data_IF_116403537911
#
_entry.id   IF_116403537911
#
_cell.length_a   1.000
_cell.length_b   1.000
_cell.length_c   1.000
_cell.angle_alpha   90.00
_cell.angle_beta   90.00
_cell.angle_gamma   90.00
#
_symmetry.space_group_name_H-M   'P 1'
#
loop_
_entity.id
_entity.type
_entity.pdbx_description
1 polymer ?
#
# COMPACT_ATOMS: atom_id res chain seq x y z
N UNK A 1 14.14 -11.31 -20.71
CA UNK A 1 14.25 -9.75 -19.25
C UNK A 1 16.07 -9.35 -19.44
N UNK A 2 16.61 -8.47 -19.20
CA UNK A 2 17.59 -8.35 -19.67
C UNK A 2 18.55 -8.84 -18.63
N UNK A 3 19.78 -9.10 -19.41
CA UNK A 3 20.43 -9.87 -18.16
C UNK A 3 21.88 -9.00 -17.35
N UNK A 4 21.79 -7.60 -17.29
CA UNK A 4 22.56 -6.58 -16.42
C UNK A 4 21.50 -5.52 -15.76
N UNK A 5 20.44 -6.07 -15.04
CA UNK A 5 20.09 -5.46 -14.24
C UNK A 5 20.70 -6.07 -12.67
N UNK A 6 20.87 -4.61 -12.06
CA UNK A 6 21.57 -4.97 -10.34
C UNK A 6 20.86 -5.92 -9.64
N UNK A 7 19.67 -5.92 -9.84
CA UNK A 7 18.54 -6.92 -9.14
C UNK A 7 18.66 -8.50 -9.20
N UNK A 8 19.46 -8.73 -10.16
CA UNK A 8 19.67 -10.23 -10.74
C UNK A 8 18.19 -11.30 -11.30
N UNK A 9 18.54 -12.20 -11.60
CA UNK A 9 17.66 -13.06 -12.17
C UNK A 9 16.49 -12.81 -11.39
N UNK A 10 15.14 -12.71 -12.26
CA UNK A 10 14.04 -13.29 -10.97
C UNK A 10 12.53 -12.40 -11.81
N UNK A 11 11.57 -12.50 -11.57
CA UNK A 11 10.20 -11.75 -11.91
C UNK A 11 10.75 -10.64 -10.96
N UNK A 12 10.50 -9.29 -11.94
CA UNK A 12 10.75 -8.20 -11.23
C UNK A 12 9.28 -7.33 -11.09
N UNK A 13 9.08 -6.66 -9.91
CA UNK A 13 7.39 -6.45 -9.79
C UNK A 13 7.34 -5.12 -9.27
N UNK A 14 7.15 -3.92 -9.55
CA UNK A 14 6.61 -2.65 -9.27
C UNK A 14 5.93 -2.08 -10.01
N UNK A 15 4.90 -0.85 -9.79
CA UNK A 15 4.20 -0.40 -8.70
C UNK A 15 3.09 -0.70 -8.23
N UNK A 16 2.62 -0.85 -7.13
CA UNK A 16 1.38 -0.99 -5.91
C UNK A 16 0.66 -2.12 -7.18
N UNK A 17 0.56 -3.48 -6.31
CA UNK A 17 -0.62 -4.42 -6.68
C UNK A 17 -2.17 -3.90 -6.27
N UNK A 18 -2.69 -3.51 -7.75
CA UNK A 18 -4.00 -3.32 -7.77
C UNK A 18 -5.12 -4.81 -8.26
N UNK A 19 -5.80 -5.27 -7.28
CA UNK A 19 -6.54 -6.62 -8.21
C UNK A 19 -7.93 -5.25 -8.88
N UNK A 20 -7.82 -5.95 -9.85
CA UNK A 20 -9.52 -5.60 -10.79
C UNK A 20 -10.07 -6.28 -11.41
N UNK A 21 -11.62 -6.28 -11.19
CA UNK A 21 -12.56 -7.23 -11.89
C UNK A 21 -12.11 -7.42 -13.39
N UNK A 22 -12.52 -8.26 -13.94
CA UNK A 22 -12.90 -8.09 -15.65
C UNK A 22 -13.37 -6.78 -16.14
N UNK A 23 -14.79 -6.26 -15.62
CA UNK A 23 -15.42 -5.47 -16.03
C UNK A 23 -15.07 -4.11 -16.13
N UNK A 24 -14.28 -4.17 -15.06
CA UNK A 24 -13.35 -2.85 -14.46
C UNK A 24 -12.30 -2.81 -15.38
N UNK A 25 -11.40 -3.60 -15.47
CA UNK A 25 -10.66 -3.57 -16.92
C UNK A 25 -10.78 -3.15 -17.97
N UNK A 26 -11.99 -3.52 -18.62
CA UNK A 26 -12.34 -3.74 -20.15
C UNK A 26 -12.91 -2.16 -19.74
N UNK A 27 -13.74 -1.44 -18.77
CA UNK A 27 -13.24 0.19 -18.28
C UNK A 27 -12.12 0.86 -18.82
N UNK A 28 -11.34 0.31 -18.06
CA UNK A 28 -9.91 1.45 -18.13
C UNK A 28 -9.44 1.18 -19.05
N UNK A 29 -9.16 0.61 -20.22
CA UNK A 29 -8.76 0.33 -20.99
C UNK A 29 -9.34 0.78 -22.15
N UNK A 30 -10.40 1.23 -22.40
CA UNK A 30 -11.24 1.61 -23.31
C UNK A 30 -11.34 3.27 -23.24
N UNK A 31 -11.23 3.74 -21.72
CA UNK A 31 -12.07 5.33 -21.34
C UNK A 31 -10.35 5.61 -20.58
N UNK A 32 -9.59 5.05 -20.19
CA UNK A 32 -8.99 5.25 -19.15
C UNK A 32 -7.44 5.32 -20.09
N UNK A 33 -6.19 6.13 -18.85
CA UNK A 33 -4.77 6.57 -19.30
C UNK A 33 -4.02 5.66 -18.35
N UNK A 34 -4.60 4.70 -17.89
CA UNK A 34 -3.23 4.01 -16.78
C UNK A 34 -2.44 2.97 -17.30
N UNK A 35 -3.08 2.52 -18.71
CA UNK A 35 -2.09 1.21 -19.54
C UNK A 35 -1.48 1.97 -20.97
N UNK A 36 -0.74 3.52 -20.51
CA UNK A 36 -0.48 4.16 -21.82
C UNK A 36 0.93 4.94 -21.22
N UNK A 37 1.98 4.73 -22.15
CA UNK A 37 3.13 5.55 -21.74
C UNK A 37 3.25 6.90 -21.56
N UNK A 38 3.84 7.33 -20.48
CA UNK A 38 3.62 8.71 -19.85
C UNK A 38 4.95 9.37 -20.05
N UNK A 39 4.63 10.64 -20.20
CA UNK A 39 5.74 11.58 -20.90
C UNK A 39 7.14 11.69 -19.57
N UNK A 40 6.56 11.86 -18.58
CA UNK A 40 7.71 11.76 -17.10
C UNK A 40 6.80 11.17 -16.13
N UNK A 41 7.84 10.84 -15.13
CA UNK A 41 7.84 10.48 -13.72
C UNK A 41 5.98 10.84 -13.25
N UNK A 42 5.90 11.96 -13.23
CA UNK A 42 4.69 13.28 -12.72
C UNK A 42 3.61 12.74 -13.44
N UNK A 43 3.50 12.57 -15.00
CA UNK A 43 2.56 12.26 -15.75
C UNK A 43 2.21 10.35 -15.29
N UNK A 44 3.25 9.92 -15.14
CA UNK A 44 2.80 8.35 -14.67
C UNK A 44 1.78 8.31 -13.33
N UNK A 45 2.71 9.03 -12.50
CA UNK A 45 1.53 8.79 -11.21
C UNK A 45 0.20 9.18 -11.37
N UNK A 46 0.41 10.85 -11.83
CA UNK A 46 -1.20 11.67 -12.20
C UNK A 46 -2.21 10.83 -12.83
N UNK A 47 -1.48 10.52 -14.49
CA UNK A 47 -2.03 10.04 -15.16
C UNK A 47 -2.29 8.30 -15.60
N UNK A 48 -1.55 8.08 -14.30
CA UNK A 48 -1.22 6.05 -14.44
C UNK A 48 -2.19 6.12 -13.32
N UNK A 49 -1.50 6.45 -12.09
CA UNK A 49 -2.05 5.72 -10.74
C UNK A 49 -3.40 6.37 -10.46
N UNK A 50 -3.32 7.82 -10.19
CA UNK A 50 -4.63 8.37 -9.51
C UNK A 50 -5.67 8.44 -10.66
N UNK A 51 -5.16 8.21 -11.87
CA UNK A 51 -6.62 8.43 -13.26
C UNK A 51 -7.69 7.10 -12.85
N UNK A 52 -6.42 6.10 -12.53
CA UNK A 52 -7.31 4.44 -12.48
C UNK A 52 -8.66 4.69 -11.48
N UNK A 53 -8.31 4.90 -10.36
CA UNK A 53 -9.47 5.13 -9.36
C UNK A 53 -10.59 6.30 -9.74
N UNK A 54 -10.39 7.51 -10.15
CA UNK A 54 -11.17 8.34 -10.89
C UNK A 54 -11.87 7.64 -12.00
N UNK A 55 -11.54 6.98 -12.96
CA UNK A 55 -11.99 6.28 -14.07
C UNK A 55 -13.24 5.11 -13.47
N UNK A 56 -12.52 4.48 -12.48
CA UNK A 56 -13.63 3.80 -11.57
C UNK A 56 -14.85 4.14 -10.84
N UNK A 57 -14.37 5.11 -10.29
CA UNK A 57 -15.58 6.18 -9.58
C UNK A 57 -16.49 7.09 -10.90
N UNK A 58 -16.00 7.18 -11.81
CA UNK A 58 -16.64 8.11 -12.51
C UNK A 58 -17.65 6.87 -13.54
N UNK A 59 -17.32 5.42 -13.33
CA UNK A 59 -18.30 4.84 -14.02
C UNK A 59 -19.12 3.85 -12.91
N UNK A 60 -19.01 4.36 -11.87
CA UNK A 60 -19.86 3.85 -10.54
C UNK A 60 -19.44 2.13 -9.82
N UNK A 61 -17.99 2.61 -10.31
CA UNK A 61 -17.37 0.95 -9.62
C UNK A 61 -16.76 1.51 -8.28
N UNK A 62 -16.70 0.88 -7.55
CA UNK A 62 -16.21 0.86 -5.70
C UNK A 62 -14.69 0.71 -5.83
N UNK A 63 -14.27 0.56 -5.15
CA UNK A 63 -12.38 0.73 -4.33
C UNK A 63 -12.60 0.13 -3.48
N UNK A 64 -11.82 -0.98 -2.90
CA UNK A 64 -11.29 -1.05 -1.33
C UNK A 64 -9.76 -1.04 -1.44
N UNK A 65 -9.58 -1.21 0.51
CA UNK A 65 -7.84 -1.46 0.71
C UNK A 65 -7.49 -2.04 1.60
N UNK A 66 -6.55 -3.30 1.03
CA UNK A 66 -5.48 -4.11 2.40
C UNK A 66 -5.40 -3.25 3.60
N UNK A 67 -4.99 -1.24 3.73
CA UNK A 67 -4.75 -1.12 5.15
C UNK A 67 -5.68 -0.88 5.72
N UNK A 68 -5.79 -1.41 7.13
CA UNK A 68 -7.05 -1.51 7.67
C UNK A 68 -7.92 -0.14 8.05
N UNK A 69 -7.23 0.76 8.25
CA UNK A 69 -8.09 1.95 8.53
C UNK A 69 -8.34 2.65 7.06
N UNK A 70 -8.51 1.84 6.07
CA UNK A 70 -9.29 2.34 4.99
C UNK A 70 -10.35 1.16 4.25
N UNK A 71 -10.17 -0.16 5.07
CA UNK A 71 -10.73 -0.97 4.55
C UNK A 71 -12.13 -1.28 4.72
N UNK A 72 -13.31 -1.31 3.88
CA UNK A 72 -14.46 -1.15 3.87
C UNK A 72 -15.49 0.34 3.71
N UNK A 73 -14.34 0.88 3.79
CA UNK A 73 -14.52 2.68 3.21
C UNK A 73 -15.41 2.70 1.93
N UNK A 74 -16.54 3.14 2.00
CA UNK A 74 -17.42 3.68 0.79
C UNK A 74 -16.66 5.06 -0.16
N UNK A 75 -16.03 4.97 -0.54
CA UNK A 75 -15.26 5.82 -1.82
C UNK A 75 -15.93 6.90 -2.74
N UNK A 76 -17.25 6.26 -3.16
CA UNK A 76 -18.38 6.88 -3.88
C UNK A 76 -19.10 8.27 -3.00
N UNK A 77 -19.17 7.98 -1.54
CA UNK A 77 -19.26 9.14 -0.46
C UNK A 77 -18.44 9.99 -0.40
N UNK A 78 -18.21 11.32 -0.70
CA UNK A 78 -17.03 12.26 -0.96
C UNK A 78 -16.43 12.57 0.76
N UNK A 79 -17.38 12.49 1.53
CA UNK A 79 -17.81 12.83 3.04
C UNK A 79 -16.03 11.86 3.64
N UNK A 80 -16.13 10.31 2.80
CA UNK A 80 -14.70 9.80 3.96
C UNK A 80 -13.78 10.24 2.82
N UNK A 81 -13.43 11.31 2.14
CA UNK A 81 -11.83 11.93 1.38
C UNK A 81 -11.33 12.25 2.22
N UNK A 82 -11.52 12.86 2.86
CA UNK A 82 -10.65 13.73 4.45
C UNK A 82 -10.61 12.60 5.43
N UNK A 83 -10.94 11.44 5.61
CA UNK A 83 -10.20 10.49 7.09
C UNK A 83 -9.03 10.32 7.37
N UNK A 84 -8.20 11.14 6.40
CA UNK A 84 -6.53 10.93 6.77
C UNK A 84 -5.83 12.70 6.33
N UNK A 85 -7.11 13.45 6.68
CA UNK A 85 -6.35 14.78 6.25
C UNK A 85 -5.88 14.93 4.76
N UNK A 86 -5.96 14.15 3.93
CA UNK A 86 -5.90 14.29 2.87
C UNK A 86 -3.91 14.13 2.86
N UNK A 87 -3.73 13.77 3.35
CA UNK A 87 -2.45 13.74 3.66
C UNK A 87 -1.75 12.15 3.02
N UNK A 88 -1.04 11.91 2.22
CA UNK A 88 -0.20 10.39 1.88
C UNK A 88 -0.02 10.04 2.74
N UNK A 89 -0.41 8.61 2.96
CA UNK A 89 -0.30 7.50 4.00
C UNK A 89 1.20 6.62 4.29
N UNK A 90 2.08 6.85 3.35
CA UNK A 90 3.55 6.08 3.17
C UNK A 90 4.83 6.64 4.24
N UNK A 91 4.84 7.61 4.19
CA UNK A 91 5.48 8.49 5.06
C UNK A 91 5.34 8.34 6.76
N UNK A 92 6.64 8.87 7.36
CA UNK A 92 6.72 8.31 9.14
C UNK A 92 5.34 9.60 9.42
N UNK A 93 4.46 8.88 10.00
CA UNK A 93 3.30 9.41 11.16
C UNK A 93 2.07 10.17 10.31
N UNK A 94 2.22 9.73 9.16
CA UNK A 94 1.17 10.24 7.74
C UNK A 94 -0.30 9.20 8.17
N UNK A 95 0.15 8.07 8.84
CA UNK A 95 -1.33 7.38 8.44
C UNK A 95 -1.60 7.05 9.87
N UNK A 96 -2.52 8.09 10.16
CA UNK A 96 -3.39 8.28 11.72
C UNK A 96 -2.34 8.54 12.59
N UNK A 97 -1.85 9.26 12.34
CA UNK A 97 -0.39 9.54 13.63
C UNK A 97 0.70 8.21 13.40
N UNK A 98 0.43 7.42 12.63
CA UNK A 98 1.92 6.20 12.50
C UNK A 98 2.08 6.08 11.23
N UNK A 99 3.03 5.36 11.28
CA UNK A 99 3.87 4.80 10.07
C UNK A 99 3.01 3.49 9.44
N UNK A 100 2.59 3.20 8.20
CA UNK A 100 2.18 2.00 7.87
C UNK A 100 2.71 0.63 8.42
N UNK A 101 1.43 -0.53 9.25
CA UNK A 101 2.14 -1.47 8.68
C UNK A 101 2.66 -2.15 7.46
N UNK A 102 3.50 -2.90 7.84
CA UNK A 102 4.05 -3.45 6.97
C UNK A 102 3.39 -5.01 6.19
N UNK A 103 2.79 -5.27 7.20
CA UNK A 103 1.86 -6.64 6.88
C UNK A 103 0.16 -5.95 6.29
N UNK A 104 -0.12 -4.98 6.00
CA UNK A 104 -0.80 -4.55 5.53
C UNK A 104 -0.77 -3.38 3.81
N UNK A 105 0.77 -4.18 3.58
CA UNK A 105 0.72 -3.76 2.13
C UNK A 105 1.91 -4.65 1.53
N UNK A 106 1.83 -4.70 0.08
CA UNK A 106 3.10 -5.74 -0.28
C UNK A 106 4.15 -5.02 -0.41
N UNK A 107 4.29 -3.38 -0.97
CA UNK A 107 5.50 -3.02 -0.99
C UNK A 107 5.65 -1.75 0.08
N UNK A 108 6.50 -2.27 1.16
CA UNK A 108 6.56 -1.09 2.27
C UNK A 108 7.71 0.14 1.82
N UNK A 109 7.36 1.20 1.83
CA UNK A 109 8.40 2.10 1.51
C UNK A 109 9.22 2.84 2.58
N UNK A 110 10.32 1.98 3.26
CA UNK A 110 11.16 2.56 4.12
C UNK A 110 11.87 4.00 4.48
N UNK A 111 12.12 4.55 3.14
CA UNK A 111 12.36 6.11 2.51
C UNK A 111 11.79 6.54 1.77
N UNK A 112 11.34 7.87 1.63
CA UNK A 112 10.99 8.62 0.75
C UNK A 112 12.40 9.46 0.33
N UNK A 113 12.23 10.07 -0.83
CA UNK A 113 13.54 10.95 -1.09
C UNK A 113 12.71 12.40 -0.37
N UNK A 114 13.99 13.32 0.65
CA UNK A 114 13.59 14.57 1.05
C UNK A 114 12.03 14.07 2.56
N UNK A 115 12.22 13.33 2.88
CA UNK A 115 11.89 12.72 3.84
C UNK A 115 12.09 11.51 4.94
N UNK A 116 11.72 12.14 6.38
CA UNK A 116 12.63 11.21 7.46
C UNK A 116 11.90 9.43 6.85
N UNK A 117 13.06 8.55 7.42
CA UNK A 117 12.48 7.58 7.62
C UNK A 117 11.31 6.89 8.18
N UNK A 118 10.60 6.12 7.54
CA UNK A 118 9.24 5.82 8.19
C UNK A 118 9.80 5.44 10.08
N UNK A 119 9.21 5.09 11.05
CA UNK A 119 9.45 4.46 12.30
C UNK A 119 9.65 3.33 12.36
N UNK A 120 11.35 3.14 12.71
CA UNK A 120 12.11 2.10 12.46
C UNK A 120 11.94 0.96 13.53
N UNK A 121 11.13 1.45 14.84
CA UNK A 121 10.24 0.15 15.79
C UNK A 121 9.12 -0.71 14.96
N UNK A 122 8.53 0.14 14.20
CA UNK A 122 7.55 -0.84 13.25
C UNK A 122 8.24 -1.29 12.13
N UNK A 123 9.39 -1.51 11.45
CA UNK A 123 10.15 -2.22 10.80
C UNK A 123 10.81 -3.39 11.57
N UNK A 124 11.28 -2.71 12.33
CA UNK A 124 12.06 -3.98 13.69
C UNK A 124 11.37 -4.75 14.04
N UNK A 125 10.10 -4.27 14.55
CA UNK A 125 8.59 -5.56 15.01
C UNK A 125 8.38 -6.80 13.90
N UNK A 126 8.46 -6.39 12.88
CA UNK A 126 8.13 -7.43 11.37
C UNK A 126 9.70 -7.92 10.75
N UNK A 127 10.99 -7.31 10.88
CA UNK A 127 11.77 -8.28 10.82
C UNK A 127 12.35 -8.67 12.01
N UNK A 128 12.30 -9.06 12.96
CA UNK A 128 12.10 -9.73 14.40
C UNK A 128 10.93 -10.82 14.75
N UNK A 129 9.76 -10.79 13.87
CA UNK A 129 8.49 -11.48 13.62
C UNK A 129 8.30 -12.68 14.78
N UNK A 130 8.97 -13.43 14.54
CA UNK A 130 9.32 -14.84 14.46
C UNK A 130 9.73 -15.23 16.22
N UNK A 131 10.55 -14.31 16.17
CA UNK A 131 11.46 -14.14 17.73
C UNK A 131 10.80 -13.63 18.81
N UNK A 132 9.72 -12.41 18.27
CA UNK A 132 8.63 -11.95 19.46
C UNK A 132 7.57 -13.23 19.68
N UNK A 133 7.10 -13.64 18.70
CA UNK A 133 6.37 -14.94 18.81
C UNK A 133 6.40 -16.13 20.08
N UNK A 134 7.77 -16.12 19.66
CA UNK A 134 8.24 -17.15 20.55
C UNK A 134 8.47 -16.60 21.82
N UNK A 135 8.78 -15.28 22.07
CA UNK A 135 8.76 -15.09 23.67
C UNK A 135 7.69 -14.61 24.03
N UNK A 136 6.55 -14.61 23.12
CA UNK A 136 5.25 -14.04 23.40
C UNK A 136 4.31 -15.41 23.74
N UNK A 137 5.02 -16.93 23.55
CA UNK A 137 4.50 -18.14 23.33
C UNK A 137 4.85 -18.48 24.94
N UNK A 138 6.82 -17.99 24.85
CA UNK A 138 6.81 -18.69 26.43
C UNK A 138 6.62 -17.69 27.82
N UNK A 139 6.32 -16.61 27.82
CA UNK A 139 5.88 -15.50 28.66
C UNK A 139 4.23 -16.01 29.21
N UNK A 140 3.29 -16.68 28.10
CA UNK A 140 2.04 -17.43 28.22
C UNK A 140 1.99 -18.50 28.81
N UNK A 141 3.12 -19.26 28.41
CA UNK A 141 3.45 -20.68 29.24
C UNK A 141 3.88 -20.56 29.97
N UNK A 142 4.77 -19.46 30.79
CA UNK A 142 5.21 -19.25 32.35
C UNK A 142 4.02 -18.61 32.99
N UNK A 143 3.35 -17.77 32.45
CA UNK A 143 2.12 -17.49 33.04
C UNK A 143 0.91 -18.46 33.61
N UNK A 144 1.04 -19.28 32.86
CA UNK A 144 -0.18 -20.78 32.34
C UNK A 144 0.55 -21.47 33.82
N UNK A 145 1.86 -21.82 34.27
CA UNK A 145 2.52 -22.73 35.15
C UNK A 145 2.28 -21.77 36.53
N UNK A 146 2.22 -20.53 36.70
CA UNK A 146 1.96 -20.21 38.21
C UNK A 146 0.72 -19.42 38.65
N UNK A 147 -0.44 -20.81 37.95
CA UNK A 147 -1.60 -20.24 38.20
C UNK A 147 -1.86 -21.64 38.88
#
# INVERSE_FOLDING_TARGET
MPHTDLGGFGPKVEAFTFAISRHALEIVRSVGTSFQQHKNKKSAIILGEYALTSVLMNNDIGIDSLLKSYKGIDWKDQKNWHCNDNIHPTRENTYFGQSINPLEVIFHKPHWAGNPPVNKEILEMYMNFDEMSAERQKQKDLNRFMI
#
